data_IF_574570428640
#
_entry.id   IF_574570428640
#
_cell.length_a   1.000
_cell.length_b   1.000
_cell.length_c   1.000
_cell.angle_alpha   90.00
_cell.angle_beta   90.00
_cell.angle_gamma   90.00
#
_symmetry.space_group_name_H-M   'P 1'
#
loop_
_entity.id
_entity.type
_entity.pdbx_description
1 polymer ?
#
# COMPACT_ATOMS: atom_id res chain seq x y z
N UNK A 1 54.54 -4.68 -12.87
CA UNK A 1 53.30 -4.63 -13.38
C UNK A 1 52.51 -6.01 -13.95
N UNK A 2 52.45 -7.39 -13.25
CA UNK A 2 51.87 -8.12 -13.16
C UNK A 2 50.50 -8.47 -12.15
N UNK A 3 50.77 -7.44 -11.20
CA UNK A 3 49.44 -7.53 -10.24
C UNK A 3 48.32 -6.93 -10.35
N UNK A 4 48.37 -6.24 -11.56
CA UNK A 4 47.08 -5.60 -12.31
C UNK A 4 46.41 -6.23 -13.12
N UNK A 5 47.00 -7.37 -13.78
CA UNK A 5 46.58 -8.23 -14.81
C UNK A 5 45.56 -9.51 -13.90
N UNK A 6 46.07 -9.44 -12.76
CA UNK A 6 45.28 -10.39 -11.73
C UNK A 6 44.23 -10.05 -11.03
N UNK A 7 44.48 -8.64 -11.02
CA UNK A 7 43.33 -7.98 -10.38
C UNK A 7 41.86 -8.26 -11.29
N UNK A 8 41.91 -7.88 -12.41
CA UNK A 8 41.71 -7.75 -13.53
C UNK A 8 40.54 -8.99 -14.08
N UNK A 9 41.18 -10.04 -13.77
CA UNK A 9 40.99 -11.56 -14.06
C UNK A 9 40.29 -12.24 -12.91
N UNK A 10 40.24 -11.34 -11.60
CA UNK A 10 39.44 -11.87 -10.55
C UNK A 10 37.82 -11.21 -10.07
N UNK A 11 38.28 -10.38 -11.31
CA UNK A 11 37.12 -9.37 -11.32
C UNK A 11 35.71 -9.82 -12.26
N UNK A 12 36.53 -10.37 -12.88
CA UNK A 12 35.77 -11.10 -14.37
C UNK A 12 35.00 -12.90 -13.92
N UNK A 13 35.25 -12.89 -12.50
CA UNK A 13 34.81 -14.43 -11.69
C UNK A 13 33.86 -14.12 -11.00
N UNK A 14 32.84 -12.73 -11.07
CA UNK A 14 31.60 -12.49 -10.54
C UNK A 14 30.77 -12.81 -11.55
N UNK A 15 30.67 -14.49 -11.78
CA UNK A 15 29.15 -14.70 -12.71
C UNK A 15 27.82 -14.24 -11.72
N UNK A 16 27.07 -13.58 -12.05
CA UNK A 16 25.74 -12.71 -11.84
C UNK A 16 25.08 -14.37 -12.20
N UNK A 17 24.73 -15.44 -11.41
CA UNK A 17 23.82 -16.43 -11.54
C UNK A 17 22.80 -15.72 -11.45
N UNK A 18 21.84 -15.51 -12.24
CA UNK A 18 20.62 -15.46 -12.31
C UNK A 18 20.19 -15.73 -11.36
N UNK A 19 19.57 -15.10 -10.23
CA UNK A 19 19.19 -15.92 -8.75
C UNK A 19 17.41 -16.13 -9.22
N UNK A 20 17.39 -17.21 -10.55
CA UNK A 20 16.27 -17.86 -10.78
C UNK A 20 15.53 -18.35 -9.44
N UNK A 21 15.69 -18.22 -9.07
CA UNK A 21 14.85 -18.58 -7.26
C UNK A 21 14.56 -17.07 -6.43
N UNK A 22 14.57 -16.16 -6.88
CA UNK A 22 12.93 -14.67 -6.56
C UNK A 22 11.94 -15.62 -7.76
N UNK A 23 11.01 -16.33 -6.50
CA UNK A 23 10.09 -16.53 -6.38
C UNK A 23 8.85 -15.86 -7.37
N UNK A 24 8.32 -16.50 -8.35
CA UNK A 24 7.29 -15.94 -9.12
C UNK A 24 5.89 -16.11 -8.12
N UNK A 25 6.01 -15.57 -6.89
CA UNK A 25 5.17 -15.31 -5.53
C UNK A 25 4.20 -15.14 -6.94
N UNK A 26 2.96 -16.28 -7.21
CA UNK A 26 2.41 -16.15 -7.90
C UNK A 26 1.34 -14.93 -7.83
N UNK A 27 1.28 -13.93 -8.44
CA UNK A 27 0.26 -12.64 -8.32
C UNK A 27 -0.65 -13.20 -9.15
N UNK A 28 -1.49 -13.42 -7.88
CA UNK A 28 -2.72 -13.58 -8.18
C UNK A 28 -3.65 -11.98 -8.31
N UNK A 29 -3.86 -11.80 -9.76
CA UNK A 29 -4.84 -10.72 -9.63
C UNK A 29 -5.91 -10.66 -8.87
N UNK A 30 -6.48 -9.32 -8.55
CA UNK A 30 -7.69 -9.02 -7.88
C UNK A 30 -8.94 -8.98 -8.82
N UNK A 31 -9.46 -9.80 -8.14
CA UNK A 31 -11.41 -9.57 -9.00
C UNK A 31 -11.61 -7.97 -8.65
N UNK A 32 -12.49 -8.04 -9.80
CA UNK A 32 -13.57 -7.07 -9.99
C UNK A 32 -14.13 -6.08 -8.72
N UNK A 33 -14.35 -7.46 -7.95
CA UNK A 33 -15.47 -7.03 -6.63
C UNK A 33 -14.24 -6.69 -5.46
N UNK A 34 -12.87 -7.11 -5.67
CA UNK A 34 -11.84 -7.06 -4.87
C UNK A 34 -11.63 -5.39 -4.75
N UNK A 35 -11.74 -5.10 -6.66
CA UNK A 35 -11.04 -3.80 -6.63
C UNK A 35 -12.15 -2.83 -6.10
N UNK A 36 -13.76 -2.85 -6.51
CA UNK A 36 -14.38 -1.91 -5.73
C UNK A 36 -14.31 -1.80 -4.78
N UNK A 37 -14.78 -3.06 -3.77
CA UNK A 37 -14.72 -2.90 -2.62
C UNK A 37 -12.98 -2.00 -1.82
N UNK A 38 -11.98 -1.99 -1.95
CA UNK A 38 -11.16 -0.95 -2.19
C UNK A 38 -11.29 -0.08 -2.35
N UNK A 39 -11.49 0.27 -3.61
CA UNK A 39 -11.95 1.55 -3.76
C UNK A 39 -12.93 2.82 -2.87
N UNK A 40 -14.25 1.73 -2.80
CA UNK A 40 -15.12 2.54 -1.81
C UNK A 40 -14.28 2.81 -0.21
N UNK A 41 -13.98 1.77 -0.07
CA UNK A 41 -13.11 1.57 1.46
C UNK A 41 -11.66 3.22 1.53
N UNK A 42 -10.90 3.04 0.16
CA UNK A 42 -10.12 4.38 0.00
C UNK A 42 -10.63 5.29 -0.06
N UNK A 43 -11.81 5.83 -1.01
CA UNK A 43 -13.06 7.30 -0.70
C UNK A 43 -13.53 7.55 0.36
N UNK A 44 -13.61 6.58 1.59
CA UNK A 44 -14.29 6.90 2.86
C UNK A 44 -13.01 7.75 3.60
N UNK A 45 -12.21 6.75 3.55
CA UNK A 45 -10.77 7.06 4.20
C UNK A 45 -10.19 8.39 3.66
N UNK A 46 -9.93 8.62 2.70
CA UNK A 46 -9.68 9.91 2.04
C UNK A 46 -10.65 11.48 2.46
N UNK A 47 -11.72 10.99 2.01
CA UNK A 47 -12.85 12.20 2.90
C UNK A 47 -12.80 12.55 4.11
N UNK A 48 -12.74 11.67 4.99
CA UNK A 48 -12.15 11.73 6.26
C UNK A 48 -11.41 12.40 6.82
N UNK A 49 -10.14 12.01 5.54
CA UNK A 49 -8.39 12.97 5.22
C UNK A 49 -9.01 14.83 5.16
N UNK A 50 -10.12 14.99 4.31
CA UNK A 50 -9.87 16.58 3.93
C UNK A 50 -11.55 16.65 4.49
N UNK A 51 -12.42 16.72 4.83
CA UNK A 51 -13.93 16.40 5.36
C UNK A 51 -13.80 16.60 6.57
N UNK A 52 -12.92 15.11 7.45
CA UNK A 52 -13.27 15.33 9.15
C UNK A 52 -14.29 14.11 8.85
N UNK A 53 -14.78 13.06 9.98
CA UNK A 53 -15.69 12.78 9.98
C UNK A 53 -16.82 13.02 10.58
N UNK A 54 -17.54 13.82 9.54
CA UNK A 54 -18.91 14.46 9.53
C UNK A 54 -20.10 13.29 9.57
N UNK A 55 -21.29 13.81 10.06
CA UNK A 55 -22.59 12.67 9.90
C UNK A 55 -22.73 12.35 8.29
N UNK A 56 -22.55 12.88 7.45
CA UNK A 56 -23.12 12.35 5.94
C UNK A 56 -21.85 10.74 5.85
N UNK A 57 -20.44 11.33 6.24
CA UNK A 57 -19.48 10.05 6.11
C UNK A 57 -19.86 9.16 7.02
N UNK A 58 -20.18 9.32 8.05
CA UNK A 58 -20.43 7.97 8.94
C UNK A 58 -21.42 7.49 8.28
N UNK A 59 -22.85 8.43 8.24
CA UNK A 59 -24.47 7.42 7.53
C UNK A 59 -24.40 6.36 6.18
N UNK A 60 -22.90 7.07 5.72
CA UNK A 60 -22.82 6.75 4.46
C UNK A 60 -22.13 5.39 4.48
N UNK A 61 -20.78 5.40 5.35
CA UNK A 61 -20.19 4.39 5.40
C UNK A 61 -20.96 3.44 6.33
N UNK A 62 -21.82 3.65 7.49
CA UNK A 62 -22.68 2.70 8.04
C UNK A 62 -23.28 1.82 7.36
N UNK A 63 -24.42 3.09 6.08
CA UNK A 63 -25.45 2.21 5.47
C UNK A 63 -25.09 1.29 4.62
N UNK A 64 -24.08 1.26 3.84
CA UNK A 64 -23.64 0.33 3.18
C UNK A 64 -22.47 -1.19 3.55
N UNK A 65 -22.34 -1.13 4.45
CA UNK A 65 -21.29 -1.78 5.15
C UNK A 65 -19.49 -1.87 4.96
N UNK A 66 -19.37 -0.59 4.41
CA UNK A 66 -17.99 -0.23 3.86
C UNK A 66 -16.55 -0.25 5.25
N UNK A 67 -17.46 -0.44 6.64
CA UNK A 67 -16.26 -0.96 7.44
C UNK A 67 -15.47 -2.39 7.31
N UNK A 68 -16.40 -3.13 6.49
CA UNK A 68 -16.02 -4.23 6.18
C UNK A 68 -14.47 -4.33 5.09
N UNK A 69 -14.76 -3.68 4.45
CA UNK A 69 -13.68 -3.16 3.47
C UNK A 69 -12.26 -2.40 3.86
N UNK A 70 -12.26 -2.03 5.19
CA UNK A 70 -11.13 -1.24 5.61
C UNK A 70 -10.52 -2.18 5.88
N UNK A 71 -8.89 -2.06 5.98
CA UNK A 71 -7.44 -2.88 6.12
C UNK A 71 -7.67 -2.63 7.78
N UNK A 72 -7.50 -3.04 8.66
CA UNK A 72 -7.22 -2.75 9.84
C UNK A 72 -6.54 -1.60 10.51
N UNK A 73 -5.73 -1.16 9.70
CA UNK A 73 -4.94 0.06 9.69
C UNK A 73 -5.68 1.62 9.47
N UNK A 74 -6.48 1.41 8.35
CA UNK A 74 -7.66 1.98 8.05
C UNK A 74 -9.23 2.23 9.07
N UNK A 75 -9.31 1.16 9.35
CA UNK A 75 -10.39 1.20 10.50
C UNK A 75 -10.20 1.72 11.67
N UNK A 76 -8.51 1.84 12.35
CA UNK A 76 -8.30 2.71 13.26
C UNK A 76 -8.32 3.57 12.89
N UNK A 77 -7.32 4.48 11.78
CA UNK A 77 -7.39 5.51 11.24
C UNK A 77 -9.18 6.44 11.63
N UNK A 78 -10.13 5.82 10.62
CA UNK A 78 -11.21 6.02 10.50
C UNK A 78 -12.18 6.12 12.06
N UNK A 79 -11.76 5.57 12.87
CA UNK A 79 -12.47 5.28 14.05
C UNK A 79 -11.85 6.49 15.21
N UNK A 80 -10.47 7.10 14.72
CA UNK A 80 -10.05 7.78 15.49
C UNK A 80 -10.85 9.08 15.79
N UNK A 81 -10.99 9.59 16.70
CA UNK A 81 -11.90 11.27 16.44
C UNK A 81 -10.96 12.27 15.80
N UNK A 82 -9.86 12.44 16.27
CA UNK A 82 -8.25 12.66 16.45
C UNK A 82 -7.25 12.44 15.74
N UNK A 83 -7.31 11.77 14.65
CA UNK A 83 -5.76 10.97 14.02
C UNK A 83 -4.50 12.28 14.15
N UNK A 84 -3.22 11.68 14.65
CA UNK A 84 -2.18 12.64 14.01
C UNK A 84 -2.09 12.79 12.74
N UNK A 85 -1.40 14.40 12.66
CA UNK A 85 -1.06 14.93 11.25
C UNK A 85 -0.08 13.62 10.60
N UNK A 86 0.57 13.34 11.11
CA UNK A 86 1.19 12.21 9.85
C UNK A 86 0.34 11.26 10.00
N UNK A 87 -0.61 10.36 10.63
CA UNK A 87 -1.33 9.79 9.81
C UNK A 87 -2.52 10.25 8.77
N UNK A 88 -2.69 11.83 9.15
CA UNK A 88 -3.55 12.49 7.74
C UNK A 88 -2.65 12.52 6.66
N UNK A 89 -1.42 12.50 6.69
CA UNK A 89 -0.79 12.88 5.55
C UNK A 89 -0.80 11.25 5.24
N UNK A 90 -0.38 10.69 5.86
CA UNK A 90 0.16 8.75 4.94
C UNK A 90 -1.33 8.67 4.61
N UNK A 91 -2.49 8.43 5.08
CA UNK A 91 -3.60 8.37 4.31
C UNK A 91 -4.21 9.33 3.25
N UNK A 92 -3.77 10.52 3.39
CA UNK A 92 -4.01 11.27 2.10
C UNK A 92 -3.60 10.99 0.58
N UNK A 93 -2.27 10.44 1.00
CA UNK A 93 -1.42 9.82 -0.36
C UNK A 93 -1.65 8.45 -0.93
N UNK A 94 -2.60 7.78 0.02
CA UNK A 94 -3.00 6.31 -0.22
C UNK A 94 -4.58 6.36 -1.92
N UNK A 95 -4.85 7.53 -2.04
CA UNK A 95 -5.76 7.84 -3.88
C UNK A 95 -5.18 7.63 -4.53
N UNK A 96 -3.56 7.96 -4.72
CA UNK A 96 -2.65 7.80 -5.43
C UNK A 96 -2.14 6.51 -6.18
N UNK A 97 -2.54 5.66 -5.63
CA UNK A 97 -2.32 3.72 -5.67
C UNK A 97 -3.61 3.14 -6.31
#
# INVERSE_FOLDING_TARGET
MWKWLKRKLNSAKNEITPNEDEMDEDITPRTAIEVGERIIALCAVTDKVFHGNGPKLNAWVDNNGIKEYFSSEEKDFFLNPSPSENRKINFSWKVEC
#
